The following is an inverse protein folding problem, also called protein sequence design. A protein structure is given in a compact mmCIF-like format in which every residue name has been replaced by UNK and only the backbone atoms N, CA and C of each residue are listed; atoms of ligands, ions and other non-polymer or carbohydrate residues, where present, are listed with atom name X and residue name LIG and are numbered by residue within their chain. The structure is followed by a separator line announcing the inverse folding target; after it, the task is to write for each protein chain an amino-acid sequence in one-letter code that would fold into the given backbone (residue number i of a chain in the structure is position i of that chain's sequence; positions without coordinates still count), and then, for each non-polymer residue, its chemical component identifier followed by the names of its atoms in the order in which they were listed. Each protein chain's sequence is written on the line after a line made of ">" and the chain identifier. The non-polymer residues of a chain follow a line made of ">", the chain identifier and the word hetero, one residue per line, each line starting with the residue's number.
data_IF_262975529162
#
_entry.id   IF_262975529162
#
_cell.length_a   1.000
_cell.length_b   1.000
_cell.length_c   1.000
_cell.angle_alpha   90.00
_cell.angle_beta   90.00
_cell.angle_gamma   90.00
#
_symmetry.space_group_name_H-M   'P 1'
#
loop_
_entity.id
_entity.type
_entity.pdbx_description
1 polymer ?
#
# COMPACT_ATOMS: atom_id res chain seq x y z
N UNK A 1 18.60 -42.69 29.41
CA UNK A 1 18.60 -40.90 29.49
C UNK A 1 20.07 -40.32 28.33
N UNK A 2 19.79 -40.53 27.37
CA UNK A 2 21.01 -39.99 26.39
C UNK A 2 21.23 -38.89 26.77
N UNK A 3 22.60 -38.31 27.46
CA UNK A 3 23.08 -36.86 27.04
C UNK A 3 22.54 -37.12 25.35
N UNK A 4 22.39 -36.08 24.47
CA UNK A 4 22.45 -35.19 23.58
C UNK A 4 24.26 -33.98 23.96
N UNK A 5 25.11 -34.34 23.38
CA UNK A 5 25.81 -33.20 23.69
C UNK A 5 24.87 -32.06 23.12
N UNK A 6 25.21 -31.26 24.02
CA UNK A 6 24.65 -29.52 23.60
C UNK A 6 25.86 -29.07 22.15
N UNK A 7 25.25 -29.02 20.98
CA UNK A 7 26.10 -28.70 20.23
C UNK A 7 25.87 -26.69 20.59
N UNK A 8 26.74 -26.35 20.96
CA UNK A 8 26.91 -24.87 21.73
C UNK A 8 26.00 -24.10 20.30
N UNK A 9 24.83 -23.39 20.28
CA UNK A 9 23.93 -22.77 19.55
C UNK A 9 24.70 -21.44 19.72
N UNK A 10 25.27 -21.04 18.81
CA UNK A 10 25.58 -19.50 18.51
C UNK A 10 24.93 -18.69 18.43
N UNK A 11 23.43 -18.88 18.60
CA UNK A 11 22.55 -17.86 18.25
C UNK A 11 21.89 -17.59 20.21
N UNK A 12 22.66 -18.47 21.06
CA UNK A 12 22.81 -18.26 22.40
C UNK A 12 23.46 -17.09 22.90
N UNK A 13 22.77 -16.17 23.79
CA UNK A 13 23.42 -14.76 24.07
C UNK A 13 24.29 -14.79 25.94
N UNK A 14 25.53 -15.07 25.63
CA UNK A 14 25.85 -15.28 27.11
C UNK A 14 25.62 -13.94 27.92
N UNK A 15 26.20 -12.99 27.40
CA UNK A 15 26.73 -11.72 27.77
C UNK A 15 25.79 -10.31 27.03
N UNK A 16 24.72 -9.67 28.17
CA UNK A 16 23.57 -8.83 27.48
C UNK A 16 24.22 -7.90 27.74
N UNK A 17 23.85 -6.62 27.47
CA UNK A 17 23.89 -5.28 27.44
C UNK A 17 22.92 -4.93 28.70
N UNK A 18 23.56 -3.92 29.30
CA UNK A 18 23.05 -3.70 30.69
C UNK A 18 21.44 -3.21 30.63
N UNK A 19 21.16 -2.30 29.87
CA UNK A 19 19.98 -1.81 29.21
C UNK A 19 19.26 -3.39 28.99
N UNK A 20 19.43 -4.06 28.02
CA UNK A 20 18.81 -5.65 27.53
C UNK A 20 18.43 -6.19 28.67
N UNK A 21 19.15 -6.18 29.54
CA UNK A 21 19.05 -7.16 30.93
C UNK A 21 18.20 -6.40 31.69
N UNK A 22 17.92 -4.85 31.83
CA UNK A 22 17.19 -4.27 33.04
C UNK A 22 15.60 -4.67 32.41
N UNK A 23 15.23 -4.38 30.83
CA UNK A 23 14.57 -5.00 29.87
C UNK A 23 14.09 -6.14 30.28
N UNK A 24 14.85 -7.42 30.48
CA UNK A 24 14.64 -9.09 30.44
C UNK A 24 13.98 -8.94 32.10
N UNK A 25 14.71 -8.43 33.21
CA UNK A 25 14.58 -8.37 34.50
C UNK A 25 12.67 -7.95 34.50
N UNK A 26 12.00 -6.56 34.37
CA UNK A 26 10.97 -5.90 34.04
C UNK A 26 10.25 -6.83 33.53
N UNK A 27 10.24 -7.62 32.10
CA UNK A 27 9.58 -8.16 31.50
C UNK A 27 9.12 -9.42 32.37
N UNK A 28 10.28 -10.00 32.92
CA UNK A 28 9.99 -11.35 34.12
C UNK A 28 8.86 -11.30 35.11
N UNK A 29 9.66 -9.84 35.48
CA UNK A 29 8.95 -9.10 36.82
C UNK A 29 7.11 -8.76 36.75
N UNK A 30 6.88 -8.36 35.32
CA UNK A 30 5.84 -7.86 35.21
C UNK A 30 4.63 -9.48 34.41
N UNK A 31 4.95 -9.87 33.11
CA UNK A 31 4.81 -11.19 32.66
C UNK A 31 5.05 -12.48 33.28
N UNK A 32 6.13 -12.61 34.41
CA UNK A 32 6.00 -13.70 35.11
C UNK A 32 6.30 -15.20 34.16
N UNK A 33 6.64 -15.27 33.08
CA UNK A 33 7.00 -16.53 32.32
C UNK A 33 6.85 -17.82 33.26
N UNK A 34 6.16 -18.73 32.84
CA UNK A 34 6.33 -19.82 33.54
C UNK A 34 7.31 -20.61 33.48
N UNK A 35 8.26 -20.05 32.09
CA UNK A 35 9.92 -21.06 31.93
C UNK A 35 10.66 -21.01 32.97
N UNK A 36 12.04 -21.73 32.83
CA UNK A 36 12.88 -21.84 33.69
C UNK A 36 13.69 -20.62 33.82
N UNK A 37 14.50 -20.31 34.82
CA UNK A 37 15.09 -19.00 34.69
C UNK A 37 16.43 -19.75 35.19
N UNK A 38 17.43 -18.85 34.05
CA UNK A 38 17.42 -17.80 33.68
C UNK A 38 16.87 -18.05 32.22
N UNK A 39 16.13 -17.01 32.00
CA UNK A 39 16.00 -17.23 30.25
C UNK A 39 16.36 -16.95 29.24
N UNK A 40 16.30 -17.71 28.41
CA UNK A 40 17.18 -18.15 27.66
C UNK A 40 17.23 -17.14 26.27
N UNK A 41 18.03 -16.03 26.29
CA UNK A 41 17.86 -14.83 25.47
C UNK A 41 18.74 -15.53 24.08
N UNK A 42 18.09 -15.61 23.16
CA UNK A 42 19.00 -15.65 21.37
C UNK A 42 18.77 -14.29 20.44
N UNK A 43 20.00 -14.75 19.49
CA UNK A 43 19.76 -13.53 18.56
C UNK A 43 19.37 -14.34 17.14
N UNK A 44 18.70 -13.87 16.75
CA UNK A 44 18.33 -13.70 15.21
C UNK A 44 19.51 -13.13 14.35
N UNK A 45 19.77 -14.53 13.70
CA UNK A 45 22.17 -13.94 13.14
C UNK A 45 21.35 -13.06 11.65
N UNK A 46 20.12 -12.74 11.07
CA UNK A 46 19.93 -12.15 10.03
C UNK A 46 19.62 -10.29 10.30
N UNK A 47 19.06 -10.22 11.45
CA UNK A 47 18.74 -8.98 12.22
C UNK A 47 19.65 -8.38 13.05
N UNK A 48 20.11 -9.63 13.78
CA UNK A 48 20.88 -9.03 14.80
C UNK A 48 20.03 -8.92 16.58
N UNK A 49 18.41 -8.85 16.01
CA UNK A 49 17.29 -9.10 17.43
C UNK A 49 17.61 -9.57 17.65
N UNK A 50 17.54 -9.16 19.61
CA UNK A 50 17.70 -9.96 20.90
C UNK A 50 16.12 -10.79 21.06
N UNK A 51 16.28 -12.05 21.31
CA UNK A 51 14.41 -12.25 21.69
C UNK A 51 14.55 -13.53 22.60
N UNK A 52 13.85 -13.77 23.42
CA UNK A 52 13.00 -14.88 24.24
C UNK A 52 11.82 -15.61 23.61
N UNK A 53 11.71 -16.97 23.67
CA UNK A 53 10.39 -17.66 23.73
C UNK A 53 9.83 -18.17 24.89
N UNK A 54 8.80 -17.98 25.07
CA UNK A 54 8.42 -18.07 26.93
C UNK A 54 7.16 -18.57 26.61
N UNK A 55 6.55 -18.65 27.78
CA UNK A 55 5.29 -18.78 27.86
C UNK A 55 4.49 -17.77 29.18
N UNK A 56 3.25 -16.82 29.22
CA UNK A 56 3.05 -16.31 29.52
C UNK A 56 1.45 -16.34 30.24
N UNK A 57 0.78 -16.27 31.32
CA UNK A 57 -0.49 -16.60 31.12
C UNK A 57 -1.11 -14.90 31.02
N UNK A 58 -2.43 -15.77 30.19
CA UNK A 58 -3.74 -14.58 29.46
C UNK A 58 -3.72 -13.44 30.64
N UNK A 59 -4.02 -13.75 31.59
CA UNK A 59 -4.36 -12.85 32.66
C UNK A 59 -3.44 -11.70 33.13
N UNK A 60 -1.97 -12.08 32.32
CA UNK A 60 -0.75 -11.58 32.96
C UNK A 60 -0.42 -10.53 31.77
N UNK A 61 -0.65 -11.14 30.57
CA UNK A 61 -0.12 -10.87 29.27
C UNK A 61 -1.37 -9.48 28.66
N UNK A 62 -2.55 -10.04 29.10
CA UNK A 62 -3.46 -9.17 28.54
C UNK A 62 -3.55 -7.81 28.90
N UNK A 63 -3.15 -7.06 30.09
CA UNK A 63 -3.21 -6.18 30.91
C UNK A 63 -1.94 -5.36 30.73
N UNK A 64 -0.79 -6.04 30.08
CA UNK A 64 0.23 -5.49 30.20
C UNK A 64 0.61 -5.56 28.60
N UNK A 65 -0.16 -5.66 27.28
CA UNK A 65 0.15 -5.41 26.25
C UNK A 65 -0.83 -4.63 25.48
N UNK A 66 -0.52 -3.73 24.52
CA UNK A 66 -1.47 -3.29 23.44
C UNK A 66 -1.21 -3.83 21.93
N UNK A 67 -2.07 -3.88 20.93
CA UNK A 67 -1.96 -4.03 19.55
C UNK A 67 -1.56 -2.51 18.87
N UNK A 68 -1.89 -1.58 19.52
CA UNK A 68 -1.42 0.15 19.33
C UNK A 68 -0.29 0.15 19.40
N UNK A 69 0.52 -0.15 18.30
CA UNK A 69 1.80 0.45 18.10
C UNK A 69 2.24 1.24 17.16
N UNK A 70 2.75 1.63 17.07
CA UNK A 70 3.48 3.00 15.97
C UNK A 70 4.56 2.33 15.09
N UNK A 71 4.90 2.51 14.06
CA UNK A 71 5.97 1.88 13.02
C UNK A 71 7.30 2.32 13.65
N UNK A 72 7.34 3.99 14.13
CA UNK A 72 8.12 4.17 14.70
C UNK A 72 7.77 5.16 15.91
N UNK A 73 8.26 4.95 17.25
CA UNK A 73 7.54 5.80 18.68
C UNK A 73 8.32 7.07 18.50
N UNK A 74 9.22 7.10 17.74
CA UNK A 74 9.50 8.55 18.13
C UNK A 74 9.58 9.77 17.07
N UNK A 75 9.13 9.36 15.85
CA UNK A 75 9.00 10.09 15.30
C UNK A 75 7.49 10.39 13.90
N UNK A 76 6.93 9.40 14.57
CA UNK A 76 5.87 8.73 13.49
C UNK A 76 4.68 8.05 14.62
N UNK A 77 4.59 8.58 15.61
CA UNK A 77 3.30 7.97 16.83
C UNK A 77 2.16 7.92 16.00
N UNK A 78 1.33 8.85 15.47
CA UNK A 78 0.35 8.96 14.94
C UNK A 78 0.18 7.18 13.63
N UNK A 79 1.19 6.89 13.11
CA UNK A 79 1.11 5.98 12.18
C UNK A 79 1.54 4.88 12.90
N UNK A 80 0.07 3.65 12.86
CA UNK A 80 0.66 2.13 13.25
C UNK A 80 0.98 1.67 12.25
N UNK A 81 1.55 0.78 12.85
CA UNK A 81 2.15 -0.81 12.24
C UNK A 81 1.34 -1.91 12.05
N UNK A 82 0.35 -1.78 12.76
CA UNK A 82 -0.42 -2.60 13.32
C UNK A 82 -1.65 -2.47 12.36
N UNK A 83 -2.05 -3.68 11.06
CA UNK A 83 -3.64 -3.56 10.60
C UNK A 83 -4.88 -3.40 11.41
N UNK A 84 -6.15 -2.94 11.05
CA UNK A 84 -7.30 -3.32 11.90
C UNK A 84 -7.17 -4.85 11.46
N UNK A 85 -8.03 -4.87 12.74
CA UNK A 85 -8.56 -6.58 13.07
C UNK A 85 -9.97 -6.78 12.19
N UNK A 86 -9.39 -7.67 11.65
CA UNK A 86 -11.44 -7.74 10.49
C UNK A 86 -11.86 -8.50 11.15
N UNK A 87 -13.18 -7.81 11.79
CA UNK A 87 -13.91 -8.80 12.59
C UNK A 87 -14.98 -9.68 12.20
N UNK A 88 -15.09 -9.11 10.78
CA UNK A 88 -16.12 -10.09 10.04
C UNK A 88 -15.74 -11.14 9.23
N UNK A 89 -14.70 -11.72 9.73
CA UNK A 89 -13.66 -12.51 8.96
C UNK A 89 -14.20 -14.19 9.64
N UNK A 90 -14.98 -15.42 9.04
CA UNK A 90 -15.11 -16.44 9.48
C UNK A 90 -13.82 -17.33 10.32
N UNK A 91 -13.09 -17.07 9.80
CA UNK A 91 -11.71 -17.63 10.39
C UNK A 91 -11.32 -16.67 11.65
N UNK A 92 -11.76 -15.75 12.08
CA UNK A 92 -11.49 -15.03 13.28
C UNK A 92 -12.94 -15.33 14.51
N UNK A 93 -13.82 -15.55 13.91
CA UNK A 93 -15.22 -16.40 14.90
C UNK A 93 -14.62 -17.60 15.39
N UNK A 94 -14.37 -18.50 14.50
CA UNK A 94 -13.36 -19.83 14.54
C UNK A 94 -12.36 -19.77 15.88
N UNK A 95 -11.17 -19.01 15.68
CA UNK A 95 -10.12 -18.55 16.34
C UNK A 95 -11.01 -18.19 17.87
N UNK A 96 -11.92 -17.34 17.92
CA UNK A 96 -12.34 -17.10 19.45
C UNK A 96 -13.15 -18.07 19.77
N UNK A 97 -13.95 -18.88 19.18
CA UNK A 97 -14.34 -19.81 19.53
C UNK A 97 -13.24 -20.95 20.44
N UNK A 98 -11.94 -21.23 19.28
CA UNK A 98 -11.07 -21.89 20.04
C UNK A 98 -10.05 -21.77 21.12
N UNK A 99 -10.56 -20.13 21.30
CA UNK A 99 -9.68 -19.14 22.28
C UNK A 99 -10.11 -19.64 23.42
N UNK A 100 -11.68 -19.54 23.84
CA UNK A 100 -13.04 -20.08 24.98
C UNK A 100 -12.80 -21.74 25.31
N UNK A 101 -12.37 -22.51 23.86
CA UNK A 101 -12.38 -24.07 24.33
C UNK A 101 -10.69 -24.52 24.38
N UNK A 102 -10.37 -23.35 25.03
CA UNK A 102 -8.48 -23.24 25.96
C UNK A 102 -7.91 -24.10 24.73
N UNK A 103 -7.98 -23.88 23.36
CA UNK A 103 -6.69 -24.33 22.18
C UNK A 103 -5.72 -23.45 22.63
N UNK A 104 -4.24 -24.43 21.89
CA UNK A 104 -2.97 -23.60 22.44
C UNK A 104 -3.02 -22.96 20.50
N UNK A 105 -2.69 -21.93 21.00
CA UNK A 105 -2.29 -20.98 19.44
C UNK A 105 -0.44 -20.78 18.96
N UNK A 106 -0.39 -20.68 17.61
CA UNK A 106 1.13 -20.32 17.63
C UNK A 106 1.53 -18.99 18.30
N UNK A 107 2.71 -18.89 18.45
CA UNK A 107 3.27 -17.92 19.67
C UNK A 107 3.00 -16.24 18.99
N UNK A 108 2.63 -15.84 19.82
CA UNK A 108 1.90 -13.99 19.34
C UNK A 108 3.60 -13.45 19.42
N UNK A 109 4.03 -12.44 18.62
CA UNK A 109 5.21 -11.73 18.42
C UNK A 109 4.99 -10.19 19.29
N UNK A 110 5.97 -10.32 20.15
CA UNK A 110 5.69 -8.57 20.42
C UNK A 110 7.09 -8.39 20.60
N UNK A 111 7.27 -6.73 21.06
CA UNK A 111 8.53 -6.14 21.65
C UNK A 111 8.28 -5.59 23.27
N UNK A 112 9.48 -5.73 23.70
CA UNK A 112 9.00 -5.33 25.09
C UNK A 112 9.86 -3.65 25.32
N UNK A 113 9.01 -2.83 25.21
CA UNK A 113 9.54 -1.61 25.74
C UNK A 113 9.17 -0.89 26.35
N UNK A 114 8.94 0.68 26.64
CA UNK A 114 9.07 1.59 27.92
C UNK A 114 8.62 2.71 26.78
N UNK A 115 9.16 2.39 25.51
CA UNK A 115 8.47 3.59 24.54
C UNK A 115 7.37 3.62 24.84
N UNK A 116 6.82 4.57 24.10
CA UNK A 116 5.26 4.92 23.53
C UNK A 116 4.37 5.03 24.48
N UNK A 117 4.11 3.77 25.34
CA UNK A 117 3.06 3.29 26.34
C UNK A 117 3.58 2.58 27.61
N UNK A 118 4.03 3.05 28.66
CA UNK A 118 4.64 2.49 29.76
C UNK A 118 3.89 1.86 30.49
N UNK A 119 2.12 1.97 30.28
CA UNK A 119 1.27 1.14 30.85
C UNK A 119 1.25 -0.12 30.27
N UNK A 120 1.57 -0.31 28.62
CA UNK A 120 1.35 -1.79 28.11
C UNK A 120 2.95 -1.79 27.59
N UNK A 121 4.23 -2.38 28.42
CA UNK A 121 4.91 -2.54 27.63
C UNK A 121 5.12 -3.52 27.06
N UNK A 122 4.33 -4.59 26.94
CA UNK A 122 4.74 -5.51 25.76
C UNK A 122 3.58 -5.60 24.48
N UNK A 123 4.22 -4.81 23.11
CA UNK A 123 4.09 -4.59 22.02
C UNK A 123 3.61 -5.21 20.84
N UNK A 124 2.59 -5.81 21.06
CA UNK A 124 1.87 -6.71 19.65
C UNK A 124 2.52 -6.18 18.25
N UNK A 125 3.73 -7.09 18.02
CA UNK A 125 3.76 -6.73 16.40
C UNK A 125 3.10 -7.90 15.55
N UNK A 126 2.89 -9.12 16.18
CA UNK A 126 2.27 -9.98 15.03
C UNK A 126 1.38 -10.95 15.78
N UNK A 127 0.10 -11.26 15.43
CA UNK A 127 -0.65 -12.26 15.79
C UNK A 127 -1.56 -11.34 16.78
N UNK A 128 -2.44 -10.76 16.44
CA UNK A 128 -2.97 -9.59 16.31
C UNK A 128 -4.61 -10.09 17.01
N UNK A 129 -4.98 -10.99 16.16
CA UNK A 129 -6.29 -11.40 15.93
C UNK A 129 -6.23 -12.44 16.89
N UNK A 130 -4.88 -13.42 17.02
CA UNK A 130 -4.56 -14.49 18.13
C UNK A 130 -5.11 -13.69 19.89
N UNK A 131 -4.16 -12.43 20.17
CA UNK A 131 -4.38 -11.86 21.36
C UNK A 131 -5.61 -11.37 21.54
N UNK A 132 -6.42 -10.61 20.17
CA UNK A 132 -7.62 -10.45 20.85
C UNK A 132 -8.65 -11.49 20.93
N UNK A 133 -8.33 -12.90 20.39
CA UNK A 133 -9.03 -13.95 20.70
C UNK A 133 -8.59 -14.02 22.43
N UNK A 134 -7.72 -13.94 22.61
CA UNK A 134 -7.42 -14.73 24.21
C UNK A 134 -8.12 -13.66 24.73
N UNK A 135 -8.07 -12.54 24.60
CA UNK A 135 -8.76 -11.48 25.71
C UNK A 135 -10.13 -11.40 25.56
N UNK A 136 -11.01 -12.14 24.37
CA UNK A 136 -12.54 -12.26 24.66
C UNK A 136 -12.49 -13.57 25.61
N UNK A 137 -11.85 -14.63 25.26
CA UNK A 137 -11.59 -15.98 26.32
C UNK A 137 -11.46 -15.58 27.60
N UNK A 138 -10.54 -14.80 28.33
CA UNK A 138 -10.33 -14.31 28.97
C UNK A 138 -11.63 -13.63 29.85
N UNK A 139 -12.05 -12.46 29.18
CA UNK A 139 -13.02 -12.07 29.78
C UNK A 139 -14.44 -13.07 29.67
N UNK A 140 -14.13 -14.35 29.49
CA UNK A 140 -15.32 -15.73 29.67
C UNK A 140 -15.16 -15.96 30.91
N UNK A 141 -13.69 -15.99 31.40
CA UNK A 141 -12.94 -16.93 32.59
C UNK A 141 -12.04 -18.02 32.30
N UNK A 142 -11.40 -17.85 31.00
CA UNK A 142 -10.81 -18.90 30.71
C UNK A 142 -9.08 -18.22 30.54
N UNK A 143 -8.02 -18.76 31.25
CA UNK A 143 -7.38 -18.29 31.51
C UNK A 143 -5.60 -19.38 31.45
N UNK A 144 -5.42 -18.92 30.15
CA UNK A 144 -4.31 -20.47 30.25
C UNK A 144 -2.71 -19.70 29.89
N UNK A 145 -2.09 -20.41 29.73
CA UNK A 145 -0.59 -19.96 29.22
C UNK A 145 -0.37 -19.93 27.16
N UNK A 146 0.17 -18.69 26.92
CA UNK A 146 0.21 -18.79 25.54
C UNK A 146 1.75 -18.41 25.34
N UNK A 147 1.77 -18.88 23.99
CA UNK A 147 3.76 -18.82 23.73
C UNK A 147 3.70 -17.33 23.16
N UNK A 148 4.72 -16.80 23.43
CA UNK A 148 5.39 -15.03 23.35
C UNK A 148 6.89 -15.57 22.36
N UNK A 149 6.69 -14.78 21.33
CA UNK A 149 8.17 -14.34 21.31
C UNK A 149 8.56 -13.05 21.30
N UNK A 150 9.12 -12.78 22.09
CA UNK A 150 9.09 -11.28 22.83
C UNK A 150 10.84 -10.74 22.36
N UNK A 151 10.73 -9.63 22.03
CA UNK A 151 12.31 -9.09 21.18
C UNK A 151 12.28 -8.23 22.04
N UNK A 152 13.65 -7.64 21.84
CA UNK A 152 14.03 -6.39 23.31
C UNK A 152 15.21 -5.42 22.17
N UNK A 153 14.88 -4.37 22.49
CA UNK A 153 15.77 -3.24 21.76
C UNK A 153 15.65 -3.21 20.47
N UNK A 154 14.89 -3.37 19.95
CA UNK A 154 14.40 -3.12 18.33
C UNK A 154 14.94 -1.58 18.37
N UNK A 155 15.98 -1.92 16.88
CA UNK A 155 15.49 -0.49 16.59
C UNK A 155 14.52 -0.59 15.24
N UNK A 156 14.58 0.69 14.43
CA UNK A 156 13.06 0.92 13.68
C UNK A 156 13.43 -0.11 12.29
N UNK A 157 14.79 -0.50 11.88
CA UNK A 157 14.77 -1.58 10.90
C UNK A 157 14.52 -2.74 11.20
N UNK A 158 15.15 -3.14 12.33
CA UNK A 158 14.82 -4.76 13.21
C UNK A 158 13.02 -4.80 13.29
N UNK A 159 12.18 -4.00 13.77
CA UNK A 159 11.36 -3.52 14.02
C UNK A 159 10.09 -3.95 12.89
N UNK A 160 10.66 -3.46 11.94
CA UNK A 160 9.71 -3.74 10.61
C UNK A 160 10.05 -5.23 10.22
N UNK A 161 11.23 -5.80 9.69
CA UNK A 161 11.64 -7.02 9.46
C UNK A 161 11.15 -8.35 10.09
N UNK A 162 10.93 -7.78 11.86
CA UNK A 162 10.51 -8.42 12.65
C UNK A 162 8.75 -8.63 12.27
N UNK A 163 8.13 -7.32 12.01
CA UNK A 163 6.71 -7.46 11.23
C UNK A 163 6.56 -7.73 10.36
N UNK A 164 7.40 -7.98 8.76
CA UNK A 164 7.48 -8.48 8.18
C UNK A 164 7.25 -10.05 8.05
N UNK A 165 8.26 -10.55 8.82
CA UNK A 165 8.53 -12.33 9.13
C UNK A 165 7.28 -12.58 10.16
N UNK A 166 6.84 -11.70 11.25
CA UNK A 166 5.66 -11.91 11.87
C UNK A 166 4.58 -12.10 10.57
N UNK A 167 4.55 -11.58 10.03
CA UNK A 167 2.96 -11.38 8.87
C UNK A 167 2.96 -11.92 7.76
N UNK A 168 4.31 -12.90 7.43
CA UNK A 168 4.43 -13.83 6.27
C UNK A 168 3.41 -14.96 6.09
N UNK A 169 2.99 -15.59 7.32
CA UNK A 169 2.28 -16.77 7.46
C UNK A 169 0.82 -16.17 6.95
N UNK A 170 0.22 -15.65 7.19
CA UNK A 170 -1.21 -14.37 6.82
C UNK A 170 -0.41 -13.82 5.31
N UNK A 171 -1.23 -14.04 3.86
CA UNK A 171 -1.04 -13.31 2.88
C UNK A 171 -1.10 -11.93 3.18
N UNK A 172 -0.10 -11.38 3.57
CA UNK A 172 0.47 -9.71 3.35
C UNK A 172 -0.21 -9.20 2.27
N UNK A 173 -1.05 -8.24 2.07
CA UNK A 173 -1.14 -7.65 0.62
C UNK A 173 -0.11 -6.87 0.26
N UNK A 174 -0.49 -7.07 -0.76
CA UNK A 174 0.74 -6.22 -1.39
C UNK A 174 0.62 -5.20 -1.61
N UNK A 175 -0.44 -4.27 -1.10
CA UNK A 175 -0.92 -2.85 -1.18
C UNK A 175 -0.36 -2.82 0.67
N UNK A 176 -0.78 -3.35 1.40
CA UNK A 176 0.13 -3.13 2.93
C UNK A 176 1.62 -3.20 3.12
N UNK A 177 2.34 -4.53 2.11
CA UNK A 177 3.41 -4.47 2.08
C UNK A 177 4.26 -3.14 1.44
N UNK A 178 3.40 -3.00 1.03
CA UNK A 178 3.97 -1.42 -0.19
C UNK A 178 3.44 -0.14 1.03
N UNK A 179 2.64 -0.18 1.95
CA UNK A 179 2.69 1.59 2.42
C UNK A 179 3.83 0.57 3.79
N UNK A 180 3.81 -0.31 4.60
CA UNK A 180 4.71 -0.62 5.66
C UNK A 180 6.63 -0.22 4.98
N UNK A 181 6.39 -0.51 3.63
CA UNK A 181 8.02 0.08 3.27
C UNK A 181 7.91 1.56 2.99
N UNK A 182 7.27 2.13 2.11
CA UNK A 182 7.19 3.26 1.93
C UNK A 182 7.18 4.34 3.75
N UNK A 183 6.35 3.52 4.52
CA UNK A 183 6.51 4.31 5.78
C UNK A 183 8.11 4.35 6.56
N UNK A 184 8.80 3.51 6.65
CA UNK A 184 9.98 3.41 6.46
C UNK A 184 11.51 4.46 5.73
N UNK A 185 10.81 4.44 4.67
CA UNK A 185 11.21 5.08 3.28
C UNK A 185 11.03 6.63 3.69
N UNK A 186 10.25 7.02 4.69
CA UNK A 186 9.96 8.56 5.59
C UNK A 186 8.27 8.70 4.95
N UNK A 187 7.74 9.85 5.38
CA UNK A 187 6.56 10.40 5.03
C UNK A 187 6.23 11.06 4.06
N UNK A 188 7.36 11.62 3.14
CA UNK A 188 7.56 12.48 1.65
C UNK A 188 6.24 12.05 0.99
N UNK A 189 6.01 10.85 0.72
CA UNK A 189 5.11 10.55 -0.57
C UNK A 189 3.86 10.48 0.29
N UNK A 190 3.39 10.52 1.72
CA UNK A 190 2.01 10.75 2.63
C UNK A 190 2.08 11.90 2.54
N UNK A 191 2.77 13.01 2.68
CA UNK A 191 2.58 14.21 2.77
C UNK A 191 2.09 15.25 1.72
N UNK A 192 3.02 14.19 0.67
CA UNK A 192 3.26 15.04 -0.76
C UNK A 192 1.64 14.24 -1.44
N UNK A 193 0.92 13.73 -1.03
CA UNK A 193 -1.11 12.83 -1.11
C UNK A 193 -1.61 13.65 -0.70
N UNK A 194 -0.88 14.23 0.65
CA UNK A 194 -1.88 15.09 1.24
C UNK A 194 -1.73 16.29 0.84
N UNK A 195 -1.06 17.05 0.93
CA UNK A 195 -1.09 18.54 -0.13
C UNK A 195 -1.60 18.28 -1.14
N UNK A 196 -1.62 17.79 -1.95
CA UNK A 196 -2.14 17.99 -3.42
C UNK A 196 -3.84 17.53 -3.13
N UNK A 197 -3.98 16.83 -2.04
CA UNK A 197 -5.61 16.23 -1.84
C UNK A 197 -6.03 14.69 -2.25
N UNK A 198 -4.85 14.33 -2.46
CA UNK A 198 -5.20 12.59 -3.11
C UNK A 198 -5.83 11.60 -1.61
N UNK A 199 -4.61 12.16 -0.42
CA UNK A 199 -5.13 11.47 0.81
C UNK A 199 -5.76 13.00 1.82
N UNK A 200 -6.31 12.92 2.68
CA UNK A 200 -6.85 13.86 3.44
C UNK A 200 -6.14 14.30 4.54
N UNK A 201 -5.92 15.71 5.11
CA UNK A 201 -5.30 15.92 6.15
C UNK A 201 -5.35 14.56 6.73
N UNK A 202 -4.12 14.00 7.77
CA UNK A 202 -4.06 13.45 8.75
C UNK A 202 -4.54 11.82 8.41
N UNK A 203 -4.99 11.99 7.00
CA UNK A 203 -5.22 10.05 6.56
C UNK A 203 -3.74 9.95 6.08
N UNK A 204 -3.63 8.07 6.33
CA UNK A 204 -2.84 7.15 5.95
C UNK A 204 -3.36 6.35 4.47
N UNK A 205 -2.07 5.90 3.63
CA UNK A 205 -2.83 5.01 2.85
C UNK A 205 -3.36 4.08 3.25
N UNK A 206 -4.53 3.10 2.21
CA UNK A 206 -5.42 1.41 2.19
C UNK A 206 -4.12 0.94 2.46
N UNK A 207 -4.64 -0.28 3.15
CA UNK A 207 -3.91 -1.80 3.63
C UNK A 207 -4.63 -2.52 1.88
N UNK A 208 -5.24 -1.55 1.25
CA UNK A 208 -5.87 -2.82 0.02
C UNK A 208 -6.61 -1.66 -0.34
N UNK A 209 -6.75 -1.72 -1.92
CA UNK A 209 -7.83 -0.58 -2.84
C UNK A 209 -8.77 -1.56 -2.22
N UNK A 210 -9.70 -0.54 -2.03
CA UNK A 210 -11.11 -0.51 -1.54
C UNK A 210 -12.26 0.36 -2.00
N UNK A 211 -13.16 0.33 -2.64
CA UNK A 211 -13.92 1.89 -2.84
C UNK A 211 -14.43 2.12 -1.24
N UNK A 212 -14.40 3.84 -1.76
CA UNK A 212 -14.50 5.17 -0.54
C UNK A 212 -12.90 4.83 0.20
N UNK A 213 -12.08 3.89 0.18
CA UNK A 213 -10.84 4.04 1.09
C UNK A 213 -10.01 5.14 1.00
N UNK A 214 -8.90 5.34 1.35
CA UNK A 214 -7.75 6.36 0.70
C UNK A 214 -7.15 5.26 -0.36
N UNK A 215 -6.52 6.01 -1.40
CA UNK A 215 -5.52 5.62 -1.84
C UNK A 215 -4.15 4.89 -1.37
N UNK A 216 -3.78 3.56 -2.70
CA UNK A 216 -2.88 3.03 -2.26
C UNK A 216 -1.56 3.64 -1.99
N UNK A 217 -0.17 3.49 -1.11
CA UNK A 217 1.00 3.38 -1.73
C UNK A 217 1.78 3.26 -3.31
N UNK A 218 0.81 1.74 -3.99
CA UNK A 218 1.33 1.63 -5.15
C UNK A 218 0.54 2.92 -6.19
N UNK A 219 -0.95 2.97 -5.89
CA UNK A 219 -1.31 4.00 -6.32
C UNK A 219 -1.11 5.31 -6.76
N UNK A 220 -0.23 6.11 -6.04
CA UNK A 220 0.56 6.97 -5.77
C UNK A 220 1.34 7.04 -5.96
N UNK A 221 2.67 5.90 -5.90
CA UNK A 221 4.02 6.01 -6.96
C UNK A 221 3.90 5.42 -8.51
N UNK A 222 2.79 4.66 -8.48
CA UNK A 222 2.27 5.02 -10.45
C UNK A 222 1.64 6.24 -11.19
N UNK A 223 1.24 7.18 -9.99
CA UNK A 223 1.08 8.32 -10.58
C UNK A 223 2.39 9.28 -11.01
N UNK A 224 3.24 9.63 -9.77
CA UNK A 224 4.21 10.03 -9.82
C UNK A 224 5.29 9.45 -11.22
N UNK A 225 5.55 8.14 -11.23
CA UNK A 225 6.44 7.52 -11.80
C UNK A 225 5.63 7.69 -13.73
N UNK A 226 4.99 7.83 -13.60
CA UNK A 226 4.12 7.96 -15.07
C UNK A 226 3.92 9.32 -15.19
N UNK A 227 4.13 10.46 -14.87
CA UNK A 227 4.23 11.76 -14.58
C UNK A 227 5.65 12.22 -15.30
N UNK A 228 6.81 11.32 -14.73
CA UNK A 228 7.97 12.32 -14.99
C UNK A 228 7.65 11.08 -16.03
N UNK A 229 8.05 10.02 -16.81
CA UNK A 229 8.19 9.31 -17.20
C UNK A 229 7.27 10.19 -18.94
N UNK A 230 6.45 10.85 -18.51
CA UNK A 230 5.53 11.35 -19.73
C UNK A 230 6.44 13.08 -19.77
N UNK A 231 6.88 13.47 -18.86
CA UNK A 231 7.75 14.47 -18.79
C UNK A 231 8.98 14.46 -19.59
N UNK A 232 9.72 13.40 -20.30
CA UNK A 232 10.54 12.69 -20.84
C UNK A 232 9.88 12.53 -22.20
N UNK A 233 8.93 12.59 -22.77
CA UNK A 233 8.39 12.74 -23.77
C UNK A 233 8.10 13.59 -24.85
N UNK A 234 8.43 13.55 -26.20
CA UNK A 234 8.29 14.88 -26.99
C UNK A 234 6.72 15.10 -27.32
N UNK A 235 6.32 16.01 -27.19
CA UNK A 235 4.56 15.53 -27.80
C UNK A 235 4.34 15.79 -29.53
N UNK A 236 5.05 15.85 -29.64
CA UNK A 236 5.07 16.12 -31.48
C UNK A 236 5.43 14.03 -31.41
N UNK A 237 6.35 13.84 -30.72
CA UNK A 237 6.35 12.25 -31.28
C UNK A 237 5.90 11.27 -30.85
N UNK A 238 4.65 11.77 -29.85
CA UNK A 238 3.68 11.21 -29.39
C UNK A 238 2.98 9.98 -30.29
N UNK A 239 2.57 10.73 -31.48
CA UNK A 239 1.88 9.44 -32.27
C UNK A 239 3.01 8.42 -32.89
N UNK A 240 4.06 8.49 -32.30
CA UNK A 240 5.05 7.54 -33.63
C UNK A 240 6.12 6.57 -32.37
N UNK A 241 5.87 6.95 -31.16
CA UNK A 241 6.50 6.32 -30.29
C UNK A 241 5.98 5.64 -28.82
N UNK A 242 6.75 4.11 -29.01
CA UNK A 242 5.94 3.13 -28.09
C UNK A 242 6.05 3.75 -26.52
N UNK A 243 5.06 4.49 -26.42
CA UNK A 243 4.74 5.20 -24.90
C UNK A 243 3.70 4.85 -24.34
N UNK A 244 3.80 3.79 -23.78
CA UNK A 244 2.82 3.38 -22.62
C UNK A 244 3.21 3.38 -21.28
N UNK A 245 2.01 3.99 -21.15
CA UNK A 245 2.01 4.18 -18.93
C UNK A 245 2.05 3.19 -18.17
N UNK A 246 2.76 2.58 -16.98
CA UNK A 246 3.44 1.70 -16.54
C UNK A 246 2.78 1.50 -15.49
N UNK A 247 2.62 0.45 -15.03
CA UNK A 247 1.88 0.25 -13.49
C UNK A 247 3.19 -0.47 -12.71
N UNK A 248 3.49 0.04 -11.23
CA UNK A 248 4.47 -0.53 -10.68
C UNK A 248 4.36 -1.69 -9.57
N UNK A 249 4.99 -2.62 -10.36
CA UNK A 249 5.02 -3.86 -9.09
C UNK A 249 5.01 -3.91 -7.99
N UNK A 250 4.26 -4.43 -7.16
CA UNK A 250 4.59 -4.21 -5.34
C UNK A 250 5.45 -4.89 -5.12
N UNK A 251 6.05 -4.51 -4.10
CA UNK A 251 7.65 -4.79 -3.52
C UNK A 251 8.83 -4.21 -3.15
N UNK A 252 9.66 -5.28 -2.43
CA UNK A 252 11.24 -4.33 -2.21
C UNK A 252 12.43 -5.01 -3.12
N UNK A 253 13.50 -4.09 -4.04
CA UNK A 253 13.20 -2.89 -4.84
C UNK A 253 12.17 -2.92 -5.82
N UNK A 254 11.49 -1.85 -5.76
CA UNK A 254 10.76 -0.85 -6.72
C UNK A 254 11.81 -0.04 -7.50
N UNK A 255 12.43 -0.82 -8.52
CA UNK A 255 13.30 -0.31 -9.29
C UNK A 255 13.26 0.89 -10.38
N UNK A 256 12.36 1.00 -10.94
CA UNK A 256 11.64 2.82 -11.42
C UNK A 256 11.29 3.29 -10.26
N UNK A 257 10.65 3.29 -9.35
CA UNK A 257 10.51 4.42 -7.94
C UNK A 257 11.74 4.39 -7.60
N UNK A 258 12.78 3.82 -7.13
CA UNK A 258 13.83 4.24 -6.19
C UNK A 258 14.48 4.95 -7.41
N UNK A 259 14.64 4.14 -8.70
CA UNK A 259 15.54 4.94 -10.08
C UNK A 259 15.15 6.57 -10.02
N UNK A 260 13.72 6.91 -9.77
CA UNK A 260 13.16 7.91 -10.05
C UNK A 260 13.54 9.06 -9.12
N UNK A 261 13.55 8.81 -7.79
CA UNK A 261 14.10 9.63 -6.14
C UNK A 261 15.58 9.38 -6.80
N UNK A 262 16.21 8.51 -6.73
CA UNK A 262 17.75 8.78 -6.70
C UNK A 262 18.06 9.67 -8.29
N UNK A 263 17.25 9.75 -9.46
CA UNK A 263 17.46 10.86 -10.30
C UNK A 263 16.77 12.12 -10.51
N UNK A 264 15.82 12.75 -9.24
CA UNK A 264 15.24 13.55 -8.58
C UNK A 264 15.14 14.00 -7.50
N UNK A 265 16.16 14.29 -7.14
CA UNK A 265 16.20 14.71 -5.37
C UNK A 265 15.00 15.40 -5.08
N UNK A 266 14.91 16.93 -5.51
CA UNK A 266 13.90 17.64 -5.22
C UNK A 266 12.51 17.24 -5.95
N UNK A 267 12.12 15.98 -6.13
CA UNK A 267 10.42 15.16 -6.51
C UNK A 267 9.71 16.15 -5.98
N UNK A 268 9.77 16.56 -4.25
CA UNK A 268 8.75 16.33 -3.69
C UNK A 268 8.66 18.03 -3.90
N UNK A 269 9.60 18.99 -4.04
CA UNK A 269 9.65 20.71 -4.70
C UNK A 269 8.89 21.05 -6.01
N UNK A 270 8.44 19.83 -7.04
CA UNK A 270 8.09 19.94 -8.37
C UNK A 270 7.06 20.82 -8.44
N UNK A 271 7.01 21.78 -8.65
CA UNK A 271 5.55 22.28 -8.62
C UNK A 271 5.11 21.93 -10.09
N UNK A 272 5.36 21.40 -10.83
CA UNK A 272 4.35 21.34 -11.83
C UNK A 272 3.96 19.79 -11.66
N UNK A 273 4.82 18.60 -10.69
CA UNK A 273 3.97 17.51 -10.48
C UNK A 273 2.85 18.10 -9.42
N UNK A 274 3.32 18.75 -8.77
CA UNK A 274 2.03 19.24 -7.35
C UNK A 274 0.86 19.90 -8.10
N UNK A 275 1.00 20.37 -9.09
CA UNK A 275 -0.26 21.17 -9.84
C UNK A 275 -0.97 19.61 -10.73
N UNK A 276 -0.04 18.84 -10.88
CA UNK A 276 -0.87 17.74 -11.54
C UNK A 276 -1.22 16.87 -10.57
N UNK A 277 -0.86 16.70 -9.52
CA UNK A 277 -1.59 15.99 -8.04
C UNK A 277 -2.68 16.27 -7.81
N UNK A 278 -2.70 17.61 -7.64
CA UNK A 278 -4.00 18.77 -7.33
C UNK A 278 -5.17 18.85 -8.30
N UNK A 279 -4.91 18.38 -9.87
CA UNK A 279 -5.72 18.33 -10.66
C UNK A 279 -6.31 17.17 -10.78
N UNK A 280 -5.78 15.92 -10.55
CA UNK A 280 -6.23 14.61 -10.29
C UNK A 280 -6.71 14.49 -9.37
N UNK A 281 -6.50 14.94 -8.23
CA UNK A 281 -7.52 15.07 -6.89
C UNK A 281 -8.65 15.55 -6.80
N UNK A 282 -8.89 16.66 -7.47
CA UNK A 282 -9.60 17.30 -8.08
C UNK A 282 -11.04 16.39 -8.86
N UNK A 283 -10.51 15.87 -10.09
CA UNK A 283 -10.78 14.94 -10.84
C UNK A 283 -11.63 13.75 -10.19
N UNK A 284 -10.69 13.40 -9.11
CA UNK A 284 -11.30 12.07 -8.54
C UNK A 284 -12.49 12.42 -7.54
N UNK A 285 -12.12 13.62 -7.11
CA UNK A 285 -13.43 14.39 -5.97
C UNK A 285 -14.40 14.51 -6.95
N UNK A 286 -14.66 14.68 -7.97
CA UNK A 286 -15.43 15.69 -8.68
C UNK A 286 -16.29 14.24 -9.51
N UNK A 287 -15.62 13.34 -10.17
CA UNK A 287 -16.00 12.05 -10.29
C UNK A 287 -16.90 11.10 -9.13
N UNK A 288 -16.24 11.15 -8.08
CA UNK A 288 -17.04 10.20 -6.73
C UNK A 288 -18.48 11.45 -6.58
N UNK A 289 -18.25 12.48 -6.50
CA UNK A 289 -19.48 13.63 -6.33
C UNK A 289 -20.43 13.24 -6.94
N UNK A 290 -20.09 12.73 -8.35
CA UNK A 290 -21.76 12.65 -9.27
C UNK A 290 -21.72 11.24 -9.05
N UNK A 291 -21.50 10.20 -8.69
CA UNK A 291 -21.64 8.71 -8.67
C UNK A 291 -22.25 8.62 -6.89
N UNK A 292 -21.46 9.28 -5.83
CA UNK A 292 -22.24 8.99 -4.17
C UNK A 292 -22.45 10.28 -3.78
N UNK A 293 -22.87 9.70 -3.12
CA UNK A 293 -24.05 11.04 -1.73
C UNK A 293 -22.99 11.23 -1.06
N UNK A 294 -22.76 12.65 -0.37
CA UNK A 294 -22.34 12.85 1.28
C UNK A 294 -22.04 11.78 1.95
N UNK A 295 -22.54 11.02 1.73
CA UNK A 295 -22.72 10.05 3.07
C UNK A 295 -22.29 8.51 2.55
N UNK A 296 -21.26 8.17 1.48
CA UNK A 296 -20.86 7.56 0.76
C UNK A 296 -21.36 6.51 0.25
N UNK A 297 -23.27 6.41 -0.02
CA UNK A 297 -23.92 5.64 -0.41
C UNK A 297 -23.90 6.13 -2.16
N UNK A 298 -24.35 4.88 -2.51
CA UNK A 298 -23.90 5.14 -4.24
C UNK A 298 -25.45 6.01 -4.68
N UNK A 299 -25.32 6.75 -5.61
CA UNK A 299 -26.89 7.44 -5.92
C UNK A 299 -27.83 6.87 -6.83
N UNK A 300 -26.99 5.57 -7.35
CA UNK A 300 -28.11 4.76 -9.07
C UNK A 300 -26.81 3.58 -9.22
N UNK A 301 -27.47 2.18 -9.41
CA UNK A 301 -26.80 1.10 -10.03
C UNK A 301 -25.42 0.98 -10.65
N UNK A 302 -25.02 2.53 -11.24
CA UNK A 302 -23.54 2.52 -11.20
C UNK A 302 -22.67 3.54 -10.24
N UNK A 303 -22.75 3.07 -9.50
CA UNK A 303 -21.56 3.49 -7.94
C UNK A 303 -20.36 3.07 -8.24
N UNK A 304 -20.14 1.84 -9.58
CA UNK A 304 -19.05 1.78 -9.75
C UNK A 304 -17.70 2.52 -10.41
N UNK A 305 -19.08 3.75 -10.79
CA UNK A 305 -18.23 4.29 -11.95
C UNK A 305 -17.30 5.65 -10.93
N UNK A 306 -18.08 5.38 -9.66
CA UNK A 306 -17.47 6.67 -8.63
C UNK A 306 -15.90 6.67 -8.54
N UNK A 307 -15.03 5.28 -8.69
CA UNK A 307 -13.66 4.90 -8.64
C UNK A 307 -13.48 4.89 -10.05
N UNK A 308 -13.99 5.22 -10.81
CA UNK A 308 -13.30 4.97 -12.14
C UNK A 308 -12.04 5.60 -12.21
N UNK A 309 -11.59 7.12 -11.71
CA UNK A 309 -10.77 7.85 -12.44
C UNK A 309 -9.41 7.32 -11.15
N UNK A 310 -9.91 6.46 -10.42
CA UNK A 310 -8.34 5.32 -9.48
C UNK A 310 -8.20 4.40 -9.70
N UNK A 311 -9.23 3.75 -10.98
CA UNK A 311 -8.44 2.31 -11.96
C UNK A 311 -6.76 3.21 -12.47
N UNK A 312 -6.39 1.90 -12.05
CA UNK A 312 -4.54 2.14 -12.00
C UNK A 312 -4.25 2.41 -14.31
N UNK A 313 -5.11 1.84 -14.55
CA UNK A 313 -5.20 2.46 -16.30
C UNK A 313 -5.37 3.74 -16.76
N UNK A 314 -6.27 4.42 -15.50
CA UNK A 314 -6.94 5.60 -16.08
C UNK A 314 -5.69 6.61 -15.60
N UNK A 315 -5.71 6.14 -13.80
CA UNK A 315 -4.59 7.08 -13.47
C UNK A 315 -3.21 6.94 -13.87
N UNK A 316 -2.51 5.88 -13.98
CA UNK A 316 -1.07 6.12 -14.97
C UNK A 316 -1.53 6.94 -16.53
N UNK A 317 -2.69 6.48 -17.24
CA UNK A 317 -2.62 7.51 -18.35
C UNK A 317 -3.17 8.46 -18.29
N UNK A 318 -3.65 9.08 -17.26
CA UNK A 318 -3.93 10.60 -16.88
C UNK A 318 -2.78 11.40 -16.79
N UNK A 319 -2.00 10.72 -15.73
CA UNK A 319 -0.81 10.81 -15.02
C UNK A 319 0.29 11.38 -16.23
N UNK A 320 0.99 10.03 -17.15
CA UNK A 320 1.66 10.17 -18.13
C UNK A 320 1.20 11.52 -18.84
N UNK A 321 0.43 11.69 -19.51
CA UNK A 321 -0.01 12.66 -20.54
C UNK A 321 -0.41 14.14 -19.33
N UNK A 322 -0.36 14.47 -18.19
CA UNK A 322 -0.01 15.10 -17.71
C UNK A 322 1.42 15.84 -17.50
N UNK A 323 2.31 14.88 -17.70
CA UNK A 323 3.55 15.13 -17.80
C UNK A 323 4.58 15.26 -19.49
N UNK A 324 3.80 14.56 -20.32
CA UNK A 324 3.71 14.58 -22.18
C UNK A 324 3.51 15.80 -22.29
N UNK A 325 2.31 16.92 -21.68
CA UNK A 325 2.17 18.28 -21.83
C UNK A 325 2.79 19.24 -20.88
N UNK A 326 3.77 18.81 -19.98
CA UNK A 326 4.54 19.61 -19.26
C UNK A 326 5.06 20.91 -20.01
N UNK A 327 5.54 20.60 -21.07
CA UNK A 327 6.31 22.08 -21.39
C UNK A 327 5.10 23.08 -22.60
N UNK A 328 3.79 22.09 -22.41
CA UNK A 328 2.94 23.02 -23.74
C UNK A 328 1.42 23.42 -22.67
N UNK A 329 1.92 24.52 -22.16
CA UNK A 329 0.97 25.07 -21.23
C UNK A 329 -0.93 25.24 -21.55
N UNK A 330 -1.19 25.65 -23.09
CA UNK A 330 -2.27 25.40 -23.40
C UNK A 330 -3.00 24.47 -23.48
N UNK A 331 -2.40 23.02 -23.58
CA UNK A 331 -2.64 22.00 -23.80
C UNK A 331 -2.95 20.96 -22.57
N UNK A 332 -1.52 21.22 -21.54
CA UNK A 332 -1.88 20.94 -20.23
C UNK A 332 -2.80 21.48 -19.50
N UNK A 333 -3.42 22.55 -19.16
CA UNK A 333 -4.14 23.79 -19.31
C UNK A 333 -6.29 22.56 -19.22
N UNK A 334 -5.95 22.57 -20.65
CA UNK A 334 -7.13 22.07 -21.22
C UNK A 334 -7.37 20.69 -20.72
N UNK A 335 -5.98 19.91 -20.32
CA UNK A 335 -6.03 18.35 -19.63
C UNK A 335 -6.80 18.11 -18.92
N UNK A 336 -6.15 19.52 -17.74
CA UNK A 336 -6.92 19.30 -16.34
C UNK A 336 -7.83 20.34 -16.04
N UNK A 337 -8.50 21.25 -17.10
CA UNK A 337 -9.70 21.27 -17.45
C UNK A 337 -10.85 20.22 -17.45
N UNK A 338 -10.38 19.04 -17.88
CA UNK A 338 -11.74 17.84 -18.06
C UNK A 338 -12.68 18.37 -17.20
N UNK A 339 -12.41 18.18 -15.88
CA UNK A 339 -13.74 17.99 -14.36
C UNK A 339 -14.58 19.47 -15.02
N UNK A 340 -14.29 20.31 -15.92
CA UNK A 340 -14.92 21.64 -15.61
C UNK A 340 -15.84 21.77 -17.15
N UNK A 341 -15.37 21.17 -18.17
CA UNK A 341 -16.04 20.91 -19.53
C UNK A 341 -16.79 19.75 -19.10
N UNK A 342 -16.50 18.48 -18.94
CA UNK A 342 -17.11 17.39 -18.92
C UNK A 342 -18.85 17.50 -17.82
N UNK A 343 -19.25 18.59 -17.25
CA UNK A 343 -19.59 18.71 -16.46
C UNK A 343 -20.09 17.91 -15.64
N UNK A 344 -20.99 16.78 -15.29
CA UNK A 344 -21.63 15.83 -14.22
C UNK A 344 -20.56 14.12 -14.24
N UNK A 345 -20.42 13.85 -14.93
CA UNK A 345 -19.35 12.75 -15.04
C UNK A 345 -18.47 13.38 -16.22
N UNK A 346 -17.07 13.55 -15.50
CA UNK A 346 -15.43 13.96 -15.97
C UNK A 346 -15.24 12.67 -17.16
N UNK A 347 -15.17 12.20 -16.42
CA UNK A 347 -14.69 10.90 -17.05
C UNK A 347 -16.09 9.82 -18.28
N UNK A 348 -16.68 10.46 -18.31
CA UNK A 348 -17.78 10.07 -19.09
C UNK A 348 -17.56 8.09 -19.07
N UNK A 349 -17.59 8.03 -17.87
CA UNK A 349 -17.67 6.68 -17.37
C UNK A 349 -18.57 5.45 -17.96
N UNK A 350 -19.74 6.05 -18.38
CA UNK A 350 -20.90 4.80 -19.04
C UNK A 350 -20.24 5.09 -20.41
N UNK A 351 -19.66 5.81 -21.24
CA UNK A 351 -19.14 5.68 -22.60
C UNK A 351 -18.07 5.44 -22.77
N UNK A 352 -17.08 5.49 -21.34
CA UNK A 352 -15.89 4.60 -21.54
C UNK A 352 -16.51 3.00 -21.55
N UNK A 353 -17.37 2.75 -20.66
CA UNK A 353 -17.92 1.24 -20.12
C UNK A 353 -18.45 0.16 -21.41
N UNK A 354 -18.70 1.36 -22.67
CA UNK A 354 -19.06 0.98 -23.96
C UNK A 354 -18.08 0.85 -24.85
N UNK A 355 -16.73 1.37 -24.42
CA UNK A 355 -15.94 1.32 -25.51
C UNK A 355 -15.50 -0.20 -26.06
N UNK A 356 -15.24 -0.13 -27.23
CA UNK A 356 -15.09 -1.10 -27.68
C UNK A 356 -14.51 -0.88 -29.52
N UNK A 357 -13.19 -2.10 -29.19
CA UNK A 357 -12.69 -2.10 -31.05
C UNK A 357 -12.99 -3.38 -31.38
N UNK A 358 -13.52 -3.57 -32.38
CA UNK A 358 -14.71 -4.21 -33.17
C UNK A 358 -13.47 -5.70 -33.55
N UNK A 359 -12.36 -5.56 -33.35
CA UNK A 359 -10.78 -6.74 -33.61
C UNK A 359 -11.10 -6.58 -32.24
N UNK A 360 -11.39 -6.27 -31.31
CA UNK A 360 -10.42 -7.01 -29.98
C UNK A 360 -11.77 -7.56 -29.23
N UNK A 361 -12.00 -8.84 -29.00
CA UNK A 361 -12.61 -9.77 -28.56
C UNK A 361 -12.44 -9.88 -27.16
N UNK A 362 -11.14 -9.33 -26.43
CA UNK A 362 -10.83 -9.43 -24.63
C UNK A 362 -11.58 -8.19 -24.78
N UNK A 363 -11.81 -6.84 -25.06
CA UNK A 363 -12.48 -6.13 -24.39
C UNK A 363 -13.56 -5.65 -24.25
N UNK A 364 -15.01 -6.88 -23.66
CA UNK A 364 -15.78 -7.14 -23.52
C UNK A 364 -16.15 -5.58 -22.76
N UNK A 365 -15.51 -5.57 -21.76
CA UNK A 365 -15.58 -4.67 -20.77
C UNK A 365 -15.84 -3.62 -20.53
N UNK A 366 -14.99 -2.67 -21.96
CA UNK A 366 -14.99 -1.24 -22.11
C UNK A 366 -13.59 -1.14 -21.27
N UNK A 367 -13.58 0.44 -21.55
CA UNK A 367 -12.46 1.02 -21.06
C UNK A 367 -12.16 0.96 -19.24
N UNK A 368 -11.19 1.36 -18.59
CA UNK A 368 -11.16 1.54 -17.40
C UNK A 368 -11.86 0.45 -16.30
N UNK A 369 -11.69 -0.99 -16.98
CA UNK A 369 -11.81 -2.06 -15.74
C UNK A 369 -10.75 -2.99 -15.76
N UNK A 370 -10.17 -2.81 -16.62
CA UNK A 370 -8.55 -3.86 -17.01
C UNK A 370 -7.43 -2.61 -16.57
N UNK A 371 -6.19 -3.50 -16.63
CA UNK A 371 -5.00 -2.54 -16.23
C UNK A 371 -3.91 -2.69 -17.45
N UNK A 372 -4.12 -3.99 -18.37
CA UNK A 372 -2.71 -4.16 -19.06
C UNK A 372 -2.26 -2.88 -20.31
N UNK A 373 -1.84 -3.34 -20.57
CA UNK A 373 -0.69 -2.55 -21.59
C UNK A 373 -1.47 -1.27 -22.57
N UNK A 374 -2.56 -2.34 -23.34
CA UNK A 374 -3.06 -2.12 -24.30
C UNK A 374 -4.21 -0.70 -24.05
N UNK A 375 -4.67 -1.36 -22.54
CA UNK A 375 -5.82 -0.48 -21.99
C UNK A 375 -5.09 1.33 -21.56
N UNK A 376 -3.84 1.09 -21.13
CA UNK A 376 -3.40 1.68 -20.43
C UNK A 376 -2.92 2.76 -22.04
N UNK A 377 -2.69 2.23 -23.16
CA UNK A 377 -2.35 3.32 -24.26
C UNK A 377 -3.59 3.78 -24.73
N UNK A 378 -4.43 3.27 -24.68
CA UNK A 378 -5.75 3.35 -25.45
C UNK A 378 -6.77 4.81 -24.18
N UNK A 379 -6.11 4.80 -23.21
CA UNK A 379 -6.46 5.75 -22.10
C UNK A 379 -5.56 6.90 -22.89
N UNK A 380 -3.98 6.66 -22.86
CA UNK A 380 -3.07 7.80 -23.13
C UNK A 380 -3.61 8.75 -24.33
N UNK A 381 -4.01 7.70 -25.64
CA UNK A 381 -4.78 8.04 -26.81
C UNK A 381 -6.13 8.98 -26.29
N UNK A 382 -6.52 8.21 -25.74
CA UNK A 382 -7.64 9.30 -25.26
C UNK A 382 -7.82 10.34 -24.59
N UNK A 383 -6.22 10.74 -23.33
CA UNK A 383 -6.25 11.96 -22.54
C UNK A 383 -5.31 12.72 -23.57
N UNK A 384 -4.54 12.27 -24.48
CA UNK A 384 -4.06 13.06 -25.39
C UNK A 384 -5.15 13.67 -26.72
N UNK A 385 -5.90 13.23 -27.04
CA UNK A 385 -6.88 13.91 -27.62
C UNK A 385 -7.74 14.41 -27.23
N UNK A 386 -8.19 14.69 -26.40
CA UNK A 386 -8.65 15.71 -25.32
C UNK A 386 -8.28 16.96 -24.62
N UNK A 387 -6.87 16.46 -24.76
CA UNK A 387 -6.11 18.01 -24.44
C UNK A 387 -6.06 18.79 -25.90
N UNK A 388 -5.79 18.13 -26.95
CA UNK A 388 -5.51 18.77 -28.14
C UNK A 388 -6.97 19.71 -28.66
N UNK A 389 -8.28 19.31 -28.27
CA UNK A 389 -9.49 20.26 -28.41
C UNK A 389 -10.34 20.69 -27.06
N UNK A 390 -9.53 20.09 -26.22
CA UNK A 390 -9.95 21.01 -24.62
C UNK A 390 -11.56 20.81 -24.35
N UNK A 391 -12.40 19.52 -24.91
CA UNK A 391 -13.41 19.27 -24.89
C UNK A 391 -14.13 18.41 -24.34
N UNK A 392 -15.08 18.17 -23.26
CA UNK A 392 -15.51 16.42 -22.98
C UNK A 392 -15.10 15.06 -23.82
N UNK A 393 -15.11 14.40 -23.15
CA UNK A 393 -14.63 12.59 -23.32
C UNK A 393 -16.12 12.30 -24.35
N UNK A 394 -16.00 11.89 -25.75
CA UNK A 394 -17.38 11.67 -26.23
C UNK A 394 -16.79 9.87 -26.10
N UNK A 395 -18.41 9.18 -26.89
CA UNK A 395 -18.44 7.93 -26.72
C UNK A 395 -17.42 7.96 -28.56
N UNK A 396 -17.54 9.21 -29.42
CA UNK A 396 -16.30 9.23 -30.52
C UNK A 396 -15.44 9.53 -30.33
N UNK A 397 -15.11 10.38 -29.54
CA UNK A 397 -13.55 10.26 -28.64
C UNK A 397 -12.91 9.20 -28.33
N UNK A 398 -13.97 8.26 -27.81
CA UNK A 398 -12.86 7.10 -27.29
C UNK A 398 -12.70 6.19 -28.64
N UNK A 399 -13.70 6.12 -29.49
CA UNK A 399 -13.90 5.53 -30.31
C UNK A 399 -12.43 6.01 -31.73
N UNK A 400 -12.28 6.99 -31.64
CA UNK A 400 -10.73 7.42 -32.08
C UNK A 400 -9.62 6.80 -31.06
N UNK A 401 -9.78 7.24 -30.22
CA UNK A 401 -8.40 6.66 -29.71
C UNK A 401 -7.96 5.50 -29.31
N UNK A 402 -9.51 4.37 -29.66
CA UNK A 402 -8.72 3.23 -29.95
C UNK A 402 -8.32 2.64 -31.05
N UNK A 403 -9.25 3.33 -32.02
CA UNK A 403 -8.00 3.17 -33.42
C UNK A 403 -6.78 3.98 -34.13
N UNK A 404 -7.00 4.98 -33.02
CA UNK A 404 -5.32 5.50 -33.59
C UNK A 404 -4.58 5.06 -31.96
N UNK A 405 -4.57 4.07 -31.26
CA UNK A 405 -3.90 3.50 -30.58
C UNK A 405 -3.66 2.28 -31.52
N UNK A 406 -4.38 1.81 -32.04
CA UNK A 406 -4.50 0.53 -32.88
C UNK A 406 -3.38 0.85 -34.36
N UNK A 407 -3.73 1.56 -34.85
CA UNK A 407 -3.09 2.48 -36.22
C UNK A 407 -1.51 2.42 -35.65
N UNK A 408 -0.44 3.03 -34.49
CA UNK A 408 0.45 3.23 -33.84
C UNK A 408 0.91 1.88 -33.64
N UNK A 409 0.45 0.85 -33.12
CA UNK A 409 0.70 -0.32 -32.62
C UNK A 409 1.48 -0.98 -34.09
N UNK A 410 0.19 -0.61 -35.33
CA UNK A 410 0.93 -1.15 -36.43
C UNK A 410 1.84 -0.72 -37.50
N UNK A 411 2.02 0.79 -36.67
CA UNK A 411 3.54 1.60 -37.14
C UNK A 411 4.58 0.73 -36.46
N UNK A 412 4.56 0.81 -35.70
CA UNK A 412 5.66 0.23 -34.38
C UNK A 412 6.27 -1.66 -34.93
N UNK A 413 4.62 -2.40 -35.02
CA UNK A 413 5.33 -3.63 -35.45
C UNK A 413 5.99 -3.58 -36.99
N UNK A 414 5.65 -2.27 -37.81
CA UNK A 414 6.19 -2.27 -39.18
C UNK A 414 7.85 -1.67 -38.78
N UNK A 415 7.72 -1.19 -38.20
CA UNK A 415 9.17 -0.57 -38.05
C UNK A 415 10.37 -1.62 -37.11
N UNK A 416 9.53 -2.57 -36.12
CA UNK A 416 10.21 -3.87 -35.86
C UNK A 416 10.86 -4.73 -37.00
N UNK A 417 9.94 -4.88 -38.12
CA UNK A 417 9.39 -6.02 -38.80
C UNK A 417 11.07 -5.27 -40.17
N UNK A 418 10.96 -4.25 -40.43
CA UNK A 418 12.10 -3.68 -41.34
C UNK A 418 13.64 -3.42 -40.40
N UNK A 419 14.01 -3.71 -39.07
CA UNK A 419 14.79 -3.52 -38.44
C UNK A 419 15.15 -4.51 -38.52
N UNK A 420 14.67 -6.00 -38.38
CA UNK A 420 14.61 -7.42 -38.51
C UNK A 420 14.90 -7.72 -39.86
N UNK A 421 14.97 -6.81 -41.13
CA UNK A 421 14.68 -7.37 -42.09
C UNK A 421 16.20 -7.46 -43.07
N UNK A 422 17.21 -5.50 -42.13
CA UNK A 422 17.89 -5.12 -42.59
C UNK A 422 19.16 -6.09 -41.86
#
# INVERSE_FOLDING_TARGET
>A
MTHHGSVADTRVVGDLDPEIHELLEDFAQTCKPVDSHPLLVMRDNATGALYVEVHVLGSLLVPAATTDVPLDPDDQADYRANRDVVEDHAAFARMKDDAKAARSFSNIVCEFTRSFDESHPVKIIGGQHRFTAIQDALATGVDEHHGVKLYFGLDNEQRLDVQLISNTNIAVSTDLFDRMTETLAGPQLRDWCQTVGLLEGGEDFADRRTRGNPITVRAARTFIVNYFRGAGVDPKKFDVTETVPVILKSGIPLEEWEALKASNPDLWEDGNLRKAGKEFAALVKAQRAHFMTSSGKAKSRQGDFAEKALNYAVLSAWAFIAGVLSNNKTRQKRHFELRKVAGKDPLNAASLAKGRHKTDPENYRGLGYRTDAKERGRLAELFFLQAEDGKEITAAKIDLAIKKFHAKEALIEVSKAKERAS
#
